data_IF_724334307138
#
_entry.id   IF_724334307138
#
_cell.length_a   1.000
_cell.length_b   1.000
_cell.length_c   1.000
_cell.angle_alpha   90.00
_cell.angle_beta   90.00
_cell.angle_gamma   90.00
#
_symmetry.space_group_name_H-M   'P 1'
#
loop_
_entity.id
_entity.type
_entity.pdbx_description
1 polymer ?
#
# COMPACT_ATOMS: atom_id res chain seq x y z
N UNK A 1 -38.84 -21.25 -13.40
CA UNK A 1 -37.66 -21.88 -13.61
C UNK A 1 -36.21 -21.67 -12.60
N UNK A 2 -36.41 -21.86 -11.37
CA UNK A 2 -35.15 -21.07 -10.39
C UNK A 2 -33.77 -21.60 -10.68
N UNK A 3 -33.05 -20.82 -10.71
CA UNK A 3 -32.07 -21.13 -11.11
C UNK A 3 -31.27 -20.65 -9.61
N UNK A 4 -30.89 -21.80 -8.82
CA UNK A 4 -30.65 -21.78 -7.70
C UNK A 4 -28.59 -20.75 -7.78
N UNK A 5 -28.48 -19.25 -7.53
CA UNK A 5 -27.20 -18.89 -7.12
C UNK A 5 -26.59 -19.47 -6.13
N UNK A 6 -25.81 -20.49 -5.99
CA UNK A 6 -24.72 -21.48 -5.38
C UNK A 6 -24.05 -19.48 -4.35
N UNK A 7 -24.75 -18.53 -3.74
CA UNK A 7 -23.71 -18.16 -2.75
C UNK A 7 -23.22 -18.64 -2.30
N UNK A 8 -21.81 -18.96 -2.74
CA UNK A 8 -20.80 -19.27 -2.50
C UNK A 8 -20.77 -18.25 -0.92
N UNK A 9 -20.98 -19.39 0.08
CA UNK A 9 -20.70 -18.36 1.29
C UNK A 9 -19.70 -17.85 1.35
N UNK A 10 -19.25 -16.78 0.99
CA UNK A 10 -17.93 -15.71 1.23
C UNK A 10 -17.62 -15.90 2.70
N UNK A 11 -16.97 -16.88 3.61
CA UNK A 11 -16.96 -16.88 5.09
C UNK A 11 -15.63 -15.49 4.75
N UNK A 12 -16.33 -14.37 5.55
CA UNK A 12 -16.02 -13.32 6.09
C UNK A 12 -14.53 -13.54 7.07
N UNK A 13 -13.63 -14.58 7.32
CA UNK A 13 -13.24 -14.85 8.28
C UNK A 13 -11.99 -15.14 7.69
N UNK A 14 -11.63 -15.08 6.33
CA UNK A 14 -9.71 -15.26 5.94
C UNK A 14 -9.86 -14.39 4.89
N UNK A 15 -8.98 -13.71 5.39
CA UNK A 15 -8.12 -12.27 4.56
C UNK A 15 -7.57 -12.88 2.77
N UNK A 16 -8.46 -12.14 1.78
CA UNK A 16 -7.41 -11.83 0.86
C UNK A 16 -7.31 -11.01 -0.05
N UNK A 17 -6.06 -10.84 -0.59
CA UNK A 17 -5.77 -9.32 -0.88
C UNK A 17 -5.75 -9.67 -2.46
N UNK A 18 -6.37 -9.13 -3.11
CA UNK A 18 -6.01 -9.23 -5.00
C UNK A 18 -5.40 -8.81 -5.22
N UNK A 19 -4.29 -9.40 -6.58
CA UNK A 19 -2.98 -8.53 -7.22
C UNK A 19 -2.58 -7.39 -7.49
N UNK A 20 -2.01 -6.83 -6.14
CA UNK A 20 -1.42 -5.21 -6.28
C UNK A 20 -0.68 -5.50 -7.43
N UNK A 21 -1.05 -4.73 -8.69
CA UNK A 21 0.23 -4.71 -9.71
C UNK A 21 0.95 -3.71 -8.76
N UNK A 22 2.47 -3.71 -9.66
CA UNK A 22 3.11 -3.00 -9.15
C UNK A 22 2.76 -1.29 -9.17
N UNK A 23 3.42 -0.87 -8.01
CA UNK A 23 3.02 0.56 -7.73
C UNK A 23 4.12 1.45 -8.31
N UNK A 24 4.22 1.94 -9.09
CA UNK A 24 4.76 3.16 -10.00
C UNK A 24 5.05 4.24 -9.80
N UNK A 25 4.69 5.34 -8.97
CA UNK A 25 4.71 7.16 -9.10
C UNK A 25 6.00 7.37 -8.82
N UNK A 26 5.46 8.43 -9.78
CA UNK A 26 6.35 9.90 -9.97
C UNK A 26 5.77 10.89 -10.13
N UNK A 27 6.21 11.80 -8.96
CA UNK A 27 5.89 13.28 -8.68
C UNK A 27 6.80 14.42 -9.38
N UNK A 28 7.11 14.87 -10.13
CA UNK A 28 8.02 15.61 -10.92
C UNK A 28 7.21 17.24 -10.79
N UNK A 29 7.69 18.36 -9.97
CA UNK A 29 7.47 19.55 -10.25
C UNK A 29 8.25 20.46 -9.90
N UNK A 30 8.30 21.90 -10.28
CA UNK A 30 8.75 22.73 -10.95
C UNK A 30 8.70 23.60 -9.08
N UNK A 31 9.16 23.73 -7.91
CA UNK A 31 8.95 24.59 -6.75
C UNK A 31 7.96 23.92 -6.05
N UNK A 32 8.28 24.38 -4.47
CA UNK A 32 7.75 23.62 -3.17
C UNK A 32 8.74 22.50 -2.85
N UNK A 33 8.05 21.58 -1.98
CA UNK A 33 8.22 20.49 -1.61
C UNK A 33 7.65 19.90 -2.23
N UNK A 34 8.05 18.65 -3.11
CA UNK A 34 7.21 17.39 -3.32
C UNK A 34 7.58 16.44 -2.71
N UNK A 35 6.26 15.63 -2.73
CA UNK A 35 6.16 14.42 -1.95
C UNK A 35 5.50 13.24 -3.17
N UNK A 36 5.86 11.85 -2.72
CA UNK A 36 5.06 10.86 -3.21
C UNK A 36 5.20 9.55 -2.09
N UNK A 37 4.09 9.19 -2.52
CA UNK A 37 4.00 7.99 -1.30
C UNK A 37 2.52 6.87 -1.59
N UNK A 38 2.72 5.61 -0.43
CA UNK A 38 1.51 5.52 -1.02
C UNK A 38 0.47 5.31 1.04
N UNK A 39 -0.61 4.71 0.81
CA UNK A 39 -1.22 4.40 1.65
C UNK A 39 -1.84 3.29 1.73
N UNK A 40 -2.19 2.64 2.63
CA UNK A 40 -2.82 1.85 2.99
C UNK A 40 -4.10 2.08 4.42
N UNK A 41 -5.22 2.19 3.87
CA UNK A 41 -6.24 3.14 5.22
C UNK A 41 -6.30 1.75 5.59
N UNK A 42 -7.12 1.72 6.69
CA UNK A 42 -7.56 0.91 7.86
C UNK A 42 -8.80 0.64 7.79
N UNK A 43 -9.22 0.43 6.47
CA UNK A 43 -10.23 -0.25 5.76
C UNK A 43 -10.19 -0.94 4.92
N UNK A 44 -9.30 -1.23 4.47
CA UNK A 44 -8.70 -1.83 3.23
C UNK A 44 -8.51 -1.31 1.53
N UNK A 45 -8.15 0.08 1.45
CA UNK A 45 -8.16 0.60 0.87
C UNK A 45 -6.83 1.32 0.40
N UNK A 46 -6.15 1.42 -1.02
CA UNK A 46 -5.15 1.69 -1.39
C UNK A 46 -5.30 3.29 -1.82
N UNK A 47 -4.42 4.11 -1.29
CA UNK A 47 -4.52 5.14 -1.86
C UNK A 47 -2.55 5.42 -2.03
N UNK A 48 -2.60 6.59 -3.48
CA UNK A 48 -1.53 7.22 -3.67
C UNK A 48 -1.51 8.73 -3.26
N UNK A 49 -0.60 9.31 -2.89
CA UNK A 49 -0.63 10.53 -2.77
C UNK A 49 -0.43 11.67 -4.42
N UNK A 50 -0.75 12.61 -4.48
CA UNK A 50 -0.91 13.47 -5.69
C UNK A 50 0.85 14.60 -4.88
N UNK A 51 0.65 15.48 -5.76
CA UNK A 51 1.52 17.02 -6.27
C UNK A 51 1.73 17.40 -4.99
N UNK A 52 0.67 17.31 -4.24
CA UNK A 52 0.60 18.31 -2.71
C UNK A 52 0.41 17.43 -1.33
N UNK A 53 0.85 16.17 -2.00
CA UNK A 53 0.79 14.85 -0.53
C UNK A 53 -0.54 14.72 0.03
N UNK A 54 -1.72 15.06 -0.94
CA UNK A 54 -3.08 14.33 -0.32
C UNK A 54 -3.14 12.98 -1.14
N UNK A 55 -3.93 12.59 -0.48
CA UNK A 55 -4.11 11.03 -1.20
C UNK A 55 -5.47 10.79 -1.99
N UNK A 56 -5.40 10.43 -3.21
CA UNK A 56 -6.42 10.20 -4.25
C UNK A 56 -6.20 8.59 -4.04
N UNK A 57 -7.53 7.66 -3.74
CA UNK A 57 -7.90 6.19 -4.82
C UNK A 57 -6.88 6.00 -6.12
N UNK A 58 -5.85 4.73 -5.43
CA UNK A 58 -5.80 3.99 -6.46
C UNK A 58 -6.67 3.39 -7.19
N UNK A 59 -6.89 2.96 -8.65
CA UNK A 59 -8.12 2.37 -8.81
C UNK A 59 -8.62 1.40 -8.64
N UNK A 60 -8.37 0.69 -7.59
CA UNK A 60 -8.06 -0.68 -6.95
C UNK A 60 -8.33 -1.13 -5.68
N UNK A 61 -9.67 -1.68 -5.10
CA UNK A 61 -9.53 -2.24 -3.71
C UNK A 61 -8.47 -3.15 -3.28
N UNK A 62 -7.89 -3.17 -2.47
CA UNK A 62 -7.17 -4.35 -2.44
C UNK A 62 -7.48 -5.76 -1.20
N UNK A 63 -8.36 -5.44 -0.33
CA UNK A 63 -8.77 -6.35 0.37
C UNK A 63 -10.26 -6.80 -0.07
N UNK A 64 -10.96 -8.02 -0.48
CA UNK A 64 -11.62 -8.85 -1.00
C UNK A 64 -12.47 -9.37 -0.38
N UNK A 65 -11.71 -10.13 0.99
CA UNK A 65 -12.48 -10.84 1.90
C UNK A 65 -11.89 -10.29 3.22
N UNK A 66 -12.61 -10.40 4.63
CA UNK A 66 -12.25 -10.39 6.12
C UNK A 66 -11.77 -9.14 6.22
N UNK A 67 -11.52 -8.73 6.99
CA UNK A 67 -11.06 -7.59 8.09
C UNK A 67 -9.57 -7.01 7.63
N UNK A 68 -9.78 -5.47 7.40
CA UNK A 68 -7.67 -5.40 7.03
C UNK A 68 -7.16 -5.45 8.87
N UNK A 69 -7.97 -5.95 9.74
CA UNK A 69 -7.31 -6.44 10.95
C UNK A 69 -6.91 -7.51 11.05
N UNK A 70 -7.14 -8.67 9.86
CA UNK A 70 -6.72 -10.15 9.65
C UNK A 70 -5.51 -9.94 8.80
N UNK A 71 -5.29 -9.06 8.24
CA UNK A 71 -4.27 -8.37 7.22
C UNK A 71 -2.45 -8.06 8.09
N UNK A 72 -1.63 -8.83 8.07
CA UNK A 72 -0.41 -7.88 8.61
C UNK A 72 0.16 -7.78 7.15
N UNK A 73 1.12 -6.52 6.86
CA UNK A 73 1.95 -6.48 6.21
C UNK A 73 3.53 -5.84 6.57
N UNK A 74 4.22 -6.45 5.62
CA UNK A 74 5.54 -6.10 5.81
C UNK A 74 6.49 -5.45 4.92
N UNK A 75 7.44 -4.57 4.58
CA UNK A 75 7.60 -3.48 3.56
C UNK A 75 9.26 -4.05 3.62
N UNK A 76 9.68 -4.13 2.85
CA UNK A 76 11.31 -4.13 2.55
C UNK A 76 11.69 -2.98 1.34
N UNK A 77 12.94 -2.47 2.19
CA UNK A 77 13.55 -1.66 1.43
C UNK A 77 14.29 -1.66 0.22
N UNK A 78 14.85 -2.29 -0.53
CA UNK A 78 15.68 -2.83 -1.75
C UNK A 78 16.36 -1.08 -2.37
N UNK A 79 15.89 -0.44 -2.56
CA UNK A 79 16.69 0.96 -2.31
C UNK A 79 16.50 1.77 -1.73
N UNK A 80 17.14 3.42 -1.38
CA UNK A 80 17.06 4.84 -1.24
C UNK A 80 16.53 4.82 0.18
N UNK A 81 15.45 5.87 0.40
CA UNK A 81 14.87 5.72 1.54
C UNK A 81 13.48 6.76 1.81
N UNK A 82 12.99 5.93 3.05
CA UNK A 82 11.67 6.95 3.34
C UNK A 82 11.94 7.58 4.19
N UNK A 83 10.92 9.11 4.27
CA UNK A 83 10.88 10.29 4.82
C UNK A 83 10.61 10.24 6.20
N UNK A 84 9.20 9.97 5.73
CA UNK A 84 8.19 9.96 7.19
C UNK A 84 7.21 8.67 7.06
N UNK A 85 6.19 8.59 8.27
CA UNK A 85 5.54 7.21 8.06
C UNK A 85 5.82 6.12 8.56
N UNK A 86 6.80 5.62 7.70
CA UNK A 86 7.39 4.32 7.70
C UNK A 86 6.93 3.11 8.67
N UNK A 87 6.29 2.28 8.26
CA UNK A 87 6.28 0.85 9.29
C UNK A 87 6.76 -0.09 9.82
N UNK A 88 8.24 0.01 9.55
CA UNK A 88 9.44 -0.82 9.57
C UNK A 88 9.45 -1.95 9.12
N UNK A 89 10.27 -2.65 9.39
CA UNK A 89 10.77 -3.46 8.68
C UNK A 89 9.89 -5.14 9.33
N UNK A 90 9.62 -4.79 10.25
CA UNK A 90 8.20 -5.54 10.92
C UNK A 90 7.00 -5.86 10.19
N UNK A 91 6.22 -7.02 10.69
CA UNK A 91 5.01 -7.09 10.73
C UNK A 91 3.85 -6.38 10.87
N UNK A 92 3.20 -5.35 10.70
CA UNK A 92 2.07 -4.35 11.36
C UNK A 92 1.10 -4.96 10.74
N UNK A 93 0.15 -5.09 12.11
CA UNK A 93 -1.19 -5.14 11.50
C UNK A 93 -2.01 -3.85 10.56
N UNK A 94 -3.06 -3.89 9.38
CA UNK A 94 -3.39 -2.82 8.87
C UNK A 94 -4.95 -2.58 10.09
N UNK A 95 -4.51 -2.06 11.32
CA UNK A 95 -5.57 -1.93 11.85
C UNK A 95 -5.91 -0.11 11.97
N UNK A 96 -4.33 0.69 11.50
CA UNK A 96 -4.41 1.79 11.35
C UNK A 96 -4.11 2.17 9.76
N UNK A 97 -4.21 3.69 9.37
CA UNK A 97 -3.15 4.13 8.32
C UNK A 97 -2.04 3.64 7.85
N UNK A 98 -1.54 3.23 7.00
CA UNK A 98 -0.14 3.03 7.26
C UNK A 98 0.30 3.70 5.69
N UNK A 99 1.54 4.10 6.20
CA UNK A 99 1.77 5.03 4.79
C UNK A 99 3.10 4.85 4.53
N UNK A 100 3.74 4.83 3.43
CA UNK A 100 5.09 4.78 2.90
C UNK A 100 5.53 6.15 1.83
N UNK A 101 6.21 7.08 2.26
CA UNK A 101 6.23 8.61 2.10
C UNK A 101 8.26 8.80 1.19
N UNK A 102 8.24 9.55 0.38
CA UNK A 102 9.50 10.26 -0.18
C UNK A 102 9.08 11.67 -0.01
N UNK A 103 9.49 12.68 0.34
CA UNK A 103 9.38 14.32 0.24
C UNK A 103 11.13 14.59 0.15
N UNK A 104 10.95 15.57 -1.40
CA UNK A 104 11.74 16.21 -1.47
C UNK A 104 11.47 17.98 -1.88
N UNK A 105 12.12 18.38 -0.82
CA UNK A 105 12.25 20.04 0.07
C UNK A 105 12.98 20.58 -0.84
N UNK A 106 14.21 19.79 -1.60
CA UNK A 106 14.83 20.83 -1.80
C UNK A 106 15.48 20.40 -3.79
N UNK A 107 15.79 20.82 -4.81
CA UNK A 107 16.06 20.49 -5.62
C UNK A 107 16.97 19.30 -6.70
N UNK A 108 16.25 18.41 -7.00
CA UNK A 108 16.90 16.67 -7.38
C UNK A 108 15.69 16.03 -7.47
N UNK A 109 16.54 14.55 -6.96
CA UNK A 109 15.39 13.37 -6.49
C UNK A 109 15.38 12.77 -5.49
N UNK A 110 14.26 12.54 -4.86
CA UNK A 110 14.45 11.78 -3.67
C UNK A 110 13.35 10.16 -4.28
N UNK A 111 13.81 9.14 -4.43
CA UNK A 111 13.56 7.69 -5.41
C UNK A 111 13.79 6.53 -3.16
N UNK A 112 12.25 5.73 -3.62
CA UNK A 112 12.61 4.38 -2.47
C UNK A 112 11.81 3.68 -3.37
N UNK A 113 12.12 2.51 -3.31
CA UNK A 113 12.18 0.97 -4.15
C UNK A 113 11.94 -0.08 -2.73
N UNK A 114 10.78 -1.21 -3.01
CA UNK A 114 10.80 -2.32 -2.46
C UNK A 114 9.52 -3.10 -2.70
N UNK A 115 8.95 -4.06 -1.75
CA UNK A 115 8.10 -4.63 -1.89
C UNK A 115 7.18 -4.55 -0.60
N UNK A 116 5.76 -4.88 -0.48
CA UNK A 116 5.09 -4.87 0.07
C UNK A 116 4.34 -6.96 0.58
N UNK A 117 4.89 -7.00 1.35
CA UNK A 117 4.29 -8.43 1.60
C UNK A 117 3.05 -8.53 2.67
N UNK A 118 1.71 -8.94 1.76
CA UNK A 118 0.92 -9.13 2.72
C UNK A 118 0.37 -10.97 3.52
N UNK A 119 0.09 -10.77 5.13
CA UNK A 119 0.07 -11.84 5.68
C UNK A 119 -1.41 -12.13 6.54
N UNK A 120 -1.99 -13.64 6.26
CA UNK A 120 -3.25 -14.00 7.08
C UNK A 120 -2.81 -13.68 8.32
N UNK A 121 -2.98 -12.91 9.21
CA UNK A 121 -3.00 -13.12 10.71
C UNK A 121 -3.28 -13.86 10.53
N UNK A 122 -5.01 -14.49 11.32
CA UNK A 122 -5.43 -15.80 12.06
C UNK A 122 -4.58 -17.37 11.64
N UNK A 123 -3.99 -16.91 10.53
CA UNK A 123 -3.19 -18.44 10.12
C UNK A 123 -2.24 -18.59 10.52
N UNK A 124 -1.24 -17.11 11.56
CA UNK A 124 -0.01 -17.13 11.66
C UNK A 124 1.04 -16.75 10.93
N UNK A 125 0.48 -16.14 9.77
CA UNK A 125 1.05 -15.09 9.09
C UNK A 125 1.58 -16.02 7.73
N UNK A 126 0.71 -16.98 6.81
CA UNK A 126 0.54 -17.18 5.49
C UNK A 126 0.96 -16.02 4.68
N UNK A 127 1.43 -16.22 3.88
CA UNK A 127 1.86 -14.90 2.87
C UNK A 127 0.58 -15.44 1.97
N UNK A 128 -0.31 -14.07 1.19
CA UNK A 128 -1.28 -13.89 0.64
C UNK A 128 -0.84 -13.33 -0.47
N UNK A 129 -0.13 -11.93 -0.62
CA UNK A 129 0.08 -11.59 -1.77
C UNK A 129 1.59 -10.93 -1.45
N UNK A 130 2.11 -10.40 -2.45
CA UNK A 130 3.79 -9.90 -2.52
C UNK A 130 3.52 -8.95 -3.92
N UNK A 131 3.67 -7.36 -3.87
CA UNK A 131 4.11 -6.31 -4.70
C UNK A 131 4.97 -5.49 -4.86
N UNK A 132 5.62 -4.97 -5.61
CA UNK A 132 6.73 -4.47 -5.62
C UNK A 132 5.82 -2.47 -5.85
N UNK A 133 6.75 -1.91 -4.91
CA UNK A 133 6.39 -0.16 -5.19
C UNK A 133 8.06 0.42 -5.62
N UNK A 134 7.48 1.21 -6.39
CA UNK A 134 8.78 2.15 -6.62
C UNK A 134 8.24 4.11 -6.70
N UNK A 135 8.53 4.53 -5.55
CA UNK A 135 8.06 5.92 -5.13
C UNK A 135 9.25 6.82 -5.74
N UNK A 136 8.49 8.01 -6.25
CA UNK A 136 9.59 9.24 -6.54
C UNK A 136 9.19 10.31 -6.27
N UNK A 137 9.94 11.31 -6.08
CA UNK A 137 9.87 12.57 -5.84
C UNK A 137 10.83 13.25 -6.45
N UNK A 138 10.06 14.57 -7.61
CA UNK A 138 11.70 15.11 -8.15
C UNK A 138 11.13 16.52 -8.49
N UNK A 139 12.36 17.62 -7.40
CA UNK A 139 11.75 18.87 -7.59
C UNK A 139 12.75 19.68 -8.74
N UNK A 140 12.47 20.31 -9.50
CA UNK A 140 12.93 21.07 -11.00
C UNK A 140 13.47 22.07 -10.10
#
# INVERSE_FOLDING_TARGET
>A
MFQQMLMRAISASKPVVVELGAVLEDNTRSGGPCTQGIKIDSDGDFYVSDNVGSYGAASETWLERGTTSQVWVERTIDTGSLDTDDIGASRVACTSDLELIVVRPTSGDQQATGSLRFYNAPTGGTLLETTSWDIKATRT
#
